data_IF_581899686905
#
_entry.id   IF_581899686905
#
_cell.length_a   1.000
_cell.length_b   1.000
_cell.length_c   1.000
_cell.angle_alpha   90.00
_cell.angle_beta   90.00
_cell.angle_gamma   90.00
#
_symmetry.space_group_name_H-M   'P 1'
#
loop_
_entity.id
_entity.type
_entity.pdbx_description
1 polymer ?
#
# COMPACT_ATOMS: atom_id res chain seq x y z
N UNK A 1 -23.05 -23.59 -0.07
CA UNK A 1 -22.00 -22.96 1.05
C UNK A 1 -20.49 -23.29 1.19
N UNK A 2 -19.75 -22.64 1.30
CA UNK A 2 -18.05 -22.96 1.32
C UNK A 2 -18.01 -23.54 2.89
N UNK A 3 -17.39 -24.58 2.52
CA UNK A 3 -16.46 -25.63 4.07
C UNK A 3 -15.40 -24.95 4.33
N UNK A 4 -14.79 -24.97 5.70
CA UNK A 4 -13.15 -24.51 5.86
C UNK A 4 -12.33 -24.88 4.82
N UNK A 5 -12.41 -26.02 4.81
CA UNK A 5 -11.41 -26.52 3.54
C UNK A 5 -11.56 -25.25 2.29
N UNK A 6 -12.37 -25.20 1.75
CA UNK A 6 -12.64 -24.30 0.41
C UNK A 6 -12.10 -22.93 0.58
N UNK A 7 -12.68 -22.32 1.66
CA UNK A 7 -12.43 -21.00 2.52
C UNK A 7 -10.80 -20.55 2.17
N UNK A 8 -9.87 -21.91 2.69
CA UNK A 8 -8.56 -21.86 3.68
C UNK A 8 -7.88 -22.23 2.00
N UNK A 9 -8.28 -22.81 0.80
CA UNK A 9 -8.07 -23.17 -0.51
C UNK A 9 -7.85 -22.22 -1.66
N UNK A 10 -9.06 -21.14 -1.48
CA UNK A 10 -9.12 -20.04 -2.39
C UNK A 10 -8.42 -19.16 -2.35
N UNK A 11 -7.68 -18.74 -3.60
CA UNK A 11 -7.14 -17.73 -3.89
C UNK A 11 -7.80 -16.22 -3.95
N UNK A 12 -7.38 -15.46 -3.09
CA UNK A 12 -8.18 -14.54 -2.65
C UNK A 12 -7.89 -12.90 -3.05
N UNK A 13 -6.31 -12.88 -2.77
CA UNK A 13 -5.61 -12.03 -3.31
C UNK A 13 -4.81 -11.71 -4.65
N UNK A 14 -5.50 -10.94 -5.15
CA UNK A 14 -5.86 -10.34 -6.35
C UNK A 14 -4.73 -9.33 -6.81
N UNK A 15 -3.97 -9.59 -8.10
CA UNK A 15 -3.04 -8.97 -8.20
C UNK A 15 -3.17 -7.55 -9.52
N UNK A 16 -2.23 -6.94 -9.92
CA UNK A 16 -2.40 -6.16 -11.35
C UNK A 16 -0.83 -5.66 -11.73
N UNK A 17 -1.18 -6.38 -12.86
CA UNK A 17 0.40 -6.19 -13.65
C UNK A 17 0.34 -4.92 -14.35
N UNK A 18 1.53 -3.50 -14.44
CA UNK A 18 2.02 -2.98 -14.38
C UNK A 18 2.94 -2.31 -15.63
N UNK A 19 2.87 -2.19 -16.63
CA UNK A 19 4.07 -1.99 -17.47
C UNK A 19 4.49 -1.22 -16.99
N UNK A 20 6.26 -1.16 -16.55
CA UNK A 20 7.32 0.22 -16.75
C UNK A 20 8.29 -0.21 -17.58
N UNK A 21 8.15 0.78 -19.09
CA UNK A 21 8.86 0.68 -20.02
C UNK A 21 10.23 1.12 -19.46
N UNK A 22 10.32 2.16 -18.40
CA UNK A 22 11.52 2.67 -17.80
C UNK A 22 12.84 1.31 -17.17
N UNK A 23 11.90 0.51 -16.72
CA UNK A 23 12.38 -0.59 -16.10
C UNK A 23 12.80 -1.83 -17.15
N UNK A 24 12.33 -1.77 -18.49
CA UNK A 24 11.98 -2.20 -19.78
C UNK A 24 11.47 -3.73 -19.37
N UNK A 25 10.31 -4.17 -18.69
CA UNK A 25 9.26 -5.08 -18.48
C UNK A 25 8.09 -4.31 -17.36
N UNK A 26 7.56 -5.49 -16.96
CA UNK A 26 6.47 -5.05 -16.28
C UNK A 26 6.74 -5.92 -14.62
N UNK A 27 5.76 -4.95 -14.23
CA UNK A 27 5.86 -5.90 -12.36
C UNK A 27 4.27 -6.22 -12.37
N UNK A 28 4.33 -6.89 -11.51
CA UNK A 28 2.85 -7.22 -10.46
C UNK A 28 2.76 -7.08 -9.12
N UNK A 29 1.79 -5.97 -9.09
CA UNK A 29 1.17 -5.38 -8.33
C UNK A 29 0.19 -6.07 -7.52
N UNK A 30 0.72 -6.88 -6.06
CA UNK A 30 -0.53 -7.73 -5.17
C UNK A 30 -1.20 -6.60 -4.57
N UNK A 31 -2.29 -7.76 -4.39
CA UNK A 31 -3.34 -7.10 -2.57
C UNK A 31 -2.35 -8.17 -1.89
N UNK A 32 -2.36 -7.39 -0.42
CA UNK A 32 -1.70 -7.82 0.60
C UNK A 32 -2.76 -8.38 1.87
N UNK A 33 -2.55 -9.66 2.12
CA UNK A 33 -3.27 -10.47 3.12
C UNK A 33 -3.42 -9.44 4.20
N UNK A 34 -4.61 -10.00 5.38
CA UNK A 34 -5.04 -9.23 6.46
C UNK A 34 -3.73 -8.93 6.96
N UNK A 35 -3.12 -10.20 7.41
CA UNK A 35 -1.43 -10.12 8.14
C UNK A 35 -0.48 -9.07 7.64
N UNK A 36 -0.33 -9.01 6.27
CA UNK A 36 0.44 -8.50 5.63
C UNK A 36 0.28 -6.98 6.02
N UNK A 37 -1.04 -7.08 5.49
CA UNK A 37 -1.57 -5.05 5.62
C UNK A 37 -1.15 -4.77 6.91
N UNK A 38 -1.17 -4.98 8.14
CA UNK A 38 -1.74 -5.09 9.53
C UNK A 38 -0.07 -4.61 9.99
N UNK A 39 1.25 -5.44 9.25
CA UNK A 39 2.35 -5.46 9.65
C UNK A 39 2.77 -4.39 8.63
N UNK A 40 1.97 -3.69 7.86
CA UNK A 40 2.73 -2.99 6.61
C UNK A 40 1.93 -1.61 7.66
N UNK A 41 1.19 -1.27 8.21
CA UNK A 41 0.36 -0.31 8.96
C UNK A 41 1.61 0.06 9.96
N UNK A 42 1.83 -1.11 10.84
CA UNK A 42 2.62 -0.83 12.01
C UNK A 42 3.86 -0.34 11.39
N UNK A 43 4.52 -0.83 10.15
CA UNK A 43 5.71 -0.23 9.97
C UNK A 43 5.79 1.04 9.52
N UNK A 44 4.46 1.31 8.82
CA UNK A 44 4.18 3.09 8.49
C UNK A 44 4.06 4.12 9.52
N UNK A 45 4.30 3.21 10.37
CA UNK A 45 3.14 4.67 11.62
C UNK A 45 4.47 5.68 12.05
N UNK A 46 4.02 6.52 12.70
CA UNK A 46 4.87 7.83 12.49
C UNK A 46 5.45 8.09 11.34
N UNK A 47 6.55 9.68 11.68
CA UNK A 47 6.75 10.20 10.31
C UNK A 47 7.75 10.23 9.86
N UNK A 48 8.07 9.91 8.29
CA UNK A 48 8.67 9.31 7.45
C UNK A 48 8.66 9.82 6.40
N UNK A 49 9.67 9.85 5.53
CA UNK A 49 10.25 10.38 4.28
C UNK A 49 9.66 9.52 3.03
N UNK A 50 9.00 10.63 2.25
CA UNK A 50 8.36 9.75 0.75
C UNK A 50 9.18 8.37 0.40
N UNK A 51 10.44 8.87 -0.14
CA UNK A 51 11.01 7.45 -0.58
C UNK A 51 11.13 6.25 0.51
N UNK A 52 10.68 6.29 1.64
CA UNK A 52 10.75 5.42 2.86
C UNK A 52 9.57 4.74 2.99
N UNK A 53 8.62 5.60 2.49
CA UNK A 53 6.90 5.15 2.20
C UNK A 53 7.00 5.04 0.61
N UNK A 54 7.32 5.15 0.11
CA UNK A 54 7.18 4.49 -1.40
C UNK A 54 8.11 2.87 -1.38
N UNK A 55 9.41 2.75 -0.87
CA UNK A 55 10.01 1.49 -0.55
C UNK A 55 9.36 0.52 0.05
N UNK A 56 8.75 1.16 0.95
CA UNK A 56 7.74 -0.16 2.14
C UNK A 56 6.78 -0.39 1.59
N UNK A 57 6.14 0.36 0.65
CA UNK A 57 5.09 -0.55 -0.16
C UNK A 57 5.15 -1.23 -1.24
N UNK A 58 6.44 -0.60 -1.91
CA UNK A 58 6.65 -1.91 -2.76
C UNK A 58 7.02 -3.02 -2.30
N UNK A 59 8.05 -3.07 -0.93
CA UNK A 59 8.39 -4.48 -0.83
C UNK A 59 7.28 -5.15 -0.18
N UNK A 60 6.44 -4.50 0.04
CA UNK A 60 4.75 -5.41 0.67
C UNK A 60 4.00 -5.50 -0.84
N UNK A 61 4.29 -5.46 -1.68
CA UNK A 61 3.24 -5.35 -2.94
C UNK A 61 3.73 -6.01 -3.44
N UNK A 62 5.05 -5.87 -4.25
CA UNK A 62 5.47 -6.69 -5.06
C UNK A 62 5.90 -7.77 -5.57
N UNK A 63 5.05 -8.48 -6.43
CA UNK A 63 5.16 -10.07 -6.26
C UNK A 63 5.28 -10.82 -7.24
N UNK A 64 5.51 -12.10 -7.51
CA UNK A 64 6.02 -12.66 -8.76
C UNK A 64 4.35 -13.48 -8.93
N UNK A 65 4.92 -14.40 -9.74
CA UNK A 65 3.83 -14.71 -10.66
C UNK A 65 2.72 -15.92 -9.38
N UNK A 66 3.57 -16.03 -8.64
CA UNK A 66 3.07 -17.12 -8.13
C UNK A 66 2.08 -16.27 -6.78
N UNK A 67 2.34 -14.87 -6.83
CA UNK A 67 2.14 -13.91 -5.91
C UNK A 67 2.97 -13.98 -4.19
N UNK A 68 4.56 -14.51 -4.45
CA UNK A 68 5.43 -14.35 -3.50
C UNK A 68 5.72 -12.98 -3.77
N UNK A 69 6.48 -12.43 -2.56
CA UNK A 69 6.53 -11.08 -2.20
C UNK A 69 8.48 -11.11 -2.61
N UNK A 70 8.76 -9.99 -4.02
CA UNK A 70 9.93 -10.59 -4.65
C UNK A 70 11.32 -9.79 -3.88
N UNK A 71 10.91 -8.68 -3.25
CA UNK A 71 12.05 -7.83 -2.20
C UNK A 71 11.60 -8.24 -0.64
N UNK A 72 12.52 -7.50 0.29
CA UNK A 72 12.80 -8.10 1.53
C UNK A 72 12.79 -7.01 2.61
N UNK A 73 13.14 -7.02 3.74
CA UNK A 73 13.60 -5.62 4.24
C UNK A 73 15.36 -5.17 3.25
N UNK A 74 15.86 -6.24 3.39
CA UNK A 74 16.94 -5.95 3.00
C UNK A 74 17.41 -4.90 1.61
N UNK A 75 16.33 -4.44 1.04
CA UNK A 75 16.09 -4.34 -0.31
C UNK A 75 15.35 -2.56 0.12
N UNK A 76 14.84 -2.28 0.92
CA UNK A 76 14.26 -1.14 1.00
C UNK A 76 15.06 0.56 0.55
N UNK A 77 16.91 0.51 0.68
CA UNK A 77 17.23 1.25 0.55
C UNK A 77 17.71 1.25 -0.92
N UNK A 78 17.78 -0.17 -1.35
CA UNK A 78 17.96 0.06 -2.51
C UNK A 78 16.71 0.39 -3.65
N UNK A 79 15.53 0.28 -2.92
CA UNK A 79 14.14 0.67 -4.07
C UNK A 79 14.20 2.31 -3.60
N UNK A 80 14.37 2.81 -2.97
CA UNK A 80 14.00 4.35 -2.23
C UNK A 80 14.87 4.93 -3.43
N UNK A 81 16.17 4.49 -3.77
CA UNK A 81 17.04 5.16 -5.35
C UNK A 81 16.82 4.88 -6.41
N UNK A 82 15.58 4.50 -6.48
CA UNK A 82 14.84 4.17 -7.50
C UNK A 82 13.96 5.57 -8.60
N UNK A 83 13.83 5.52 -9.62
CA UNK A 83 12.99 6.54 -9.98
C UNK A 83 12.06 7.11 -9.50
N UNK A 84 11.94 8.38 -8.83
CA UNK A 84 10.91 8.91 -7.83
C UNK A 84 9.11 8.48 -8.76
N UNK A 85 9.32 9.29 -9.87
CA UNK A 85 8.40 9.09 -10.92
C UNK A 85 7.56 7.52 -10.80
N UNK A 86 8.64 6.66 -11.19
CA UNK A 86 7.95 5.14 -11.24
C UNK A 86 7.69 4.76 -9.82
N UNK A 87 8.39 5.15 -8.95
CA UNK A 87 7.89 4.78 -7.32
C UNK A 87 6.82 5.11 -7.61
N UNK A 88 6.36 6.35 -7.69
CA UNK A 88 5.18 6.87 -7.04
C UNK A 88 3.85 6.31 -7.97
N UNK A 89 3.84 5.96 -8.79
CA UNK A 89 3.06 5.52 -10.20
C UNK A 89 2.67 4.17 -9.73
N UNK A 90 4.10 3.54 -9.12
CA UNK A 90 3.47 1.79 -8.71
C UNK A 90 2.45 1.90 -7.24
N UNK A 91 3.21 2.82 -6.35
CA UNK A 91 2.18 3.10 -5.02
C UNK A 91 0.81 3.09 -5.36
N UNK A 92 0.43 4.24 -6.22
CA UNK A 92 -0.61 4.41 -6.55
C UNK A 92 -1.21 3.32 -7.04
N UNK A 93 -0.93 2.65 -7.81
CA UNK A 93 -1.75 0.97 -8.14
C UNK A 93 -1.93 0.31 -6.80
N UNK A 94 -0.92 0.35 -5.99
CA UNK A 94 -0.64 -0.80 -4.78
C UNK A 94 -2.05 -0.05 -3.91
N UNK A 95 -1.65 1.11 -3.33
CA UNK A 95 -2.99 1.91 -2.77
C UNK A 95 -4.37 1.44 -2.81
N UNK A 96 -4.54 1.56 -4.31
CA UNK A 96 -6.01 1.73 -5.31
C UNK A 96 -6.34 0.27 -5.12
N UNK A 97 -5.43 -1.02 -5.04
CA UNK A 97 -5.94 -2.04 -5.18
C UNK A 97 -5.85 -2.75 -4.10
N UNK A 98 -5.55 -2.19 -2.96
CA UNK A 98 -5.22 -2.09 -1.51
C UNK A 98 -6.15 -1.63 -1.07
N UNK A 99 -7.00 -0.50 -1.33
CA UNK A 99 -7.97 0.03 -1.40
C UNK A 99 -7.51 0.79 0.54
N UNK A 100 -6.03 1.42 0.25
CA UNK A 100 -5.53 2.15 1.62
C UNK A 100 -5.67 3.68 1.31
N UNK A 101 -5.42 4.34 -0.04
CA UNK A 101 -5.58 5.51 -0.90
C UNK A 101 -6.00 6.82 0.02
N UNK A 102 -6.67 7.24 -0.75
CA UNK A 102 -7.08 8.74 -0.02
C UNK A 102 -7.96 8.40 1.13
N UNK A 103 -8.92 7.80 1.03
CA UNK A 103 -9.66 7.35 2.23
C UNK A 103 -9.30 6.88 3.72
N UNK A 104 -8.15 6.57 3.58
CA UNK A 104 -7.40 6.09 4.96
C UNK A 104 -6.40 7.82 5.40
N UNK A 105 -5.54 8.20 4.26
CA UNK A 105 -4.98 9.51 4.32
C UNK A 105 -6.03 10.51 4.71
N UNK A 106 -7.18 10.54 4.37
CA UNK A 106 -7.84 11.45 4.73
C UNK A 106 -8.32 11.06 6.33
N UNK A 107 -9.00 10.35 6.32
CA UNK A 107 -8.87 9.48 7.65
C UNK A 107 -7.96 9.79 8.53
N UNK A 108 -6.97 9.25 8.67
CA UNK A 108 -5.78 10.15 9.22
C UNK A 108 -5.39 11.58 9.64
N UNK A 109 -5.35 12.29 8.35
CA UNK A 109 -6.16 14.03 8.56
C UNK A 109 -6.69 14.41 9.25
N UNK A 110 -7.99 13.50 8.91
CA UNK A 110 -8.99 14.24 10.34
C UNK A 110 -8.84 14.22 11.73
N UNK A 111 -7.94 12.78 11.70
CA UNK A 111 -8.19 12.39 13.34
C UNK A 111 -6.67 13.70 13.49
N UNK A 112 -5.73 13.88 12.69
CA UNK A 112 -5.25 14.48 13.29
C UNK A 112 -5.54 16.34 13.13
N UNK A 113 -6.70 16.49 12.51
CA UNK A 113 -7.16 17.89 12.36
C UNK A 113 -8.08 18.15 13.87
N UNK A 114 -8.55 17.11 13.78
CA UNK A 114 -9.92 17.26 13.74
C UNK A 114 -9.96 16.74 14.91
N UNK A 115 -9.43 16.20 13.74
CA UNK A 115 -9.95 15.81 13.39
C UNK A 115 -10.44 16.05 12.14
N UNK A 116 -10.86 17.08 11.50
CA UNK A 116 -11.30 16.58 10.71
C UNK A 116 -11.74 16.93 10.07
N UNK A 117 -12.04 16.86 9.57
CA UNK A 117 -12.78 16.75 9.02
C UNK A 117 -13.56 16.40 8.86
N UNK A 118 -13.32 15.84 8.67
CA UNK A 118 -14.56 15.76 8.72
C UNK A 118 -14.56 15.53 8.73
N UNK A 119 -14.39 15.62 8.90
CA UNK A 119 -14.91 15.36 8.98
C UNK A 119 -14.76 15.30 8.85
N UNK A 120 -14.17 15.22 8.87
CA UNK A 120 -15.30 15.88 9.12
C UNK A 120 -15.00 16.32 9.55
N UNK A 121 -14.59 16.42 8.95
CA UNK A 121 -15.03 16.26 9.29
C UNK A 121 -14.49 16.91 9.75
N UNK A 122 -15.27 17.20 10.13
CA UNK A 122 -14.79 17.45 10.32
C UNK A 122 -14.69 17.70 10.52
N UNK A 123 -14.05 17.62 10.81
CA UNK A 123 -14.36 18.12 10.72
C UNK A 123 -13.79 18.65 10.75
N UNK A 124 -13.53 18.56 11.32
CA UNK A 124 -13.60 19.27 11.63
C UNK A 124 -13.39 19.54 11.74
N UNK A 125 -13.27 19.57 12.04
CA UNK A 125 -13.15 20.10 12.25
C UNK A 125 -12.81 20.28 12.73
N UNK A 126 -12.86 19.93 12.24
CA UNK A 126 -13.16 20.54 12.35
C UNK A 126 -12.79 20.92 12.41
N UNK A 127 -12.49 20.69 12.43
CA UNK A 127 -12.82 21.03 12.28
C UNK A 127 -12.54 21.51 12.60
N UNK A 128 -12.50 21.59 12.39
CA UNK A 128 -12.47 21.44 12.41
C UNK A 128 -12.38 21.80 12.55
N UNK A 129 -12.31 21.51 12.10
CA UNK A 129 -12.07 21.13 12.25
C UNK A 129 -12.08 21.30 12.24
#
# INVERSE_FOLDING_TARGET
MLTREMILAARDLDSEVVEVPEWGGEVRVGVMSGAAREKMMDALSGPRKVSEFHALMLAGTLVDESGTLIFGESDLVAIAHKNPEVLGRLVDVAMRINKIGAGAVEAEEKNSEAATNASSGSGSPASSE
#
